data_IF_565101203416
#
_entry.id   IF_565101203416
#
_cell.length_a   1.000
_cell.length_b   1.000
_cell.length_c   1.000
_cell.angle_alpha   90.00
_cell.angle_beta   90.00
_cell.angle_gamma   90.00
#
_symmetry.space_group_name_H-M   'P 1'
#
loop_
_entity.id
_entity.type
_entity.pdbx_description
1 polymer ?
#
# COMPACT_ATOMS: atom_id res chain seq x y z
N UNK A 1 10.30 8.51 28.22
CA UNK A 1 10.81 9.28 27.14
C UNK A 1 9.64 8.35 25.79
N UNK A 2 8.46 8.77 24.86
CA UNK A 2 7.51 8.46 24.46
C UNK A 2 8.33 8.64 22.98
N UNK A 3 9.10 7.69 22.33
CA UNK A 3 9.02 8.06 20.93
C UNK A 3 8.14 8.57 20.16
N UNK A 4 8.50 9.29 19.55
CA UNK A 4 7.46 10.20 18.61
C UNK A 4 7.74 9.38 17.61
N UNK A 5 6.45 8.61 16.81
CA UNK A 5 6.84 7.96 15.93
C UNK A 5 6.16 8.99 14.47
N UNK A 6 7.80 8.77 13.55
CA UNK A 6 7.61 9.88 12.53
C UNK A 6 6.28 9.92 11.95
N UNK A 7 5.83 11.49 12.53
CA UNK A 7 5.10 12.18 11.49
C UNK A 7 4.63 11.35 10.48
N UNK A 8 3.59 10.53 10.11
CA UNK A 8 3.54 10.11 8.57
C UNK A 8 3.00 11.16 8.07
N UNK A 9 4.17 11.34 6.77
CA UNK A 9 3.56 12.44 6.04
C UNK A 9 2.78 12.30 5.26
N UNK A 10 1.66 12.98 5.88
CA UNK A 10 0.13 12.37 5.16
C UNK A 10 0.53 12.85 3.54
N UNK A 11 -0.72 12.49 2.65
CA UNK A 11 -0.95 12.57 1.71
C UNK A 11 -1.13 14.14 0.99
N UNK A 12 -0.72 14.45 1.86
CA UNK A 12 -1.21 16.40 1.97
C UNK A 12 -0.22 17.09 1.53
N UNK A 13 1.05 16.18 1.33
CA UNK A 13 2.28 17.31 0.63
C UNK A 13 2.58 16.71 -0.74
N UNK A 14 2.32 15.88 -1.46
CA UNK A 14 2.28 15.25 -2.52
C UNK A 14 2.28 16.20 -4.16
N UNK A 15 3.41 16.78 -4.36
CA UNK A 15 3.97 17.93 -5.18
C UNK A 15 3.44 17.49 -6.77
N UNK A 16 3.24 16.29 -6.71
CA UNK A 16 2.83 15.37 -8.23
C UNK A 16 1.46 14.29 -7.92
N UNK A 17 0.57 14.22 -9.06
CA UNK A 17 -0.37 12.93 -8.70
C UNK A 17 0.14 11.92 -8.66
N UNK A 18 0.09 11.08 -7.72
CA UNK A 18 0.66 9.96 -7.29
C UNK A 18 0.68 8.96 -8.50
N UNK A 19 1.05 8.25 -8.51
CA UNK A 19 1.51 7.26 -9.18
C UNK A 19 1.22 5.41 -8.57
N UNK A 20 0.18 4.82 -9.47
CA UNK A 20 0.16 3.59 -8.79
C UNK A 20 1.53 2.44 -8.72
N UNK A 21 2.18 2.44 -7.28
CA UNK A 21 3.16 1.63 -7.57
C UNK A 21 2.98 0.09 -7.73
N UNK A 22 3.96 -0.48 -7.89
CA UNK A 22 4.08 -1.76 -8.57
C UNK A 22 4.05 -2.84 -7.65
N UNK A 23 3.32 -3.84 -7.78
CA UNK A 23 2.92 -4.87 -6.64
C UNK A 23 4.50 -5.18 -6.57
N UNK A 24 5.07 -5.68 -5.75
CA UNK A 24 6.09 -6.21 -4.71
C UNK A 24 6.62 -7.84 -5.35
N UNK A 25 5.22 -8.68 -5.65
CA UNK A 25 5.25 -9.88 -6.35
C UNK A 25 5.87 -10.25 -7.25
N UNK A 26 6.55 -9.00 -8.19
CA UNK A 26 6.51 -9.34 -9.57
C UNK A 26 5.63 -8.82 -10.54
N UNK A 27 4.26 -9.16 -9.95
CA UNK A 27 3.10 -9.33 -10.71
C UNK A 27 2.60 -8.07 -11.31
N UNK A 28 3.20 -7.75 -12.43
CA UNK A 28 2.64 -6.16 -13.44
C UNK A 28 1.11 -6.47 -13.18
N UNK A 29 0.27 -5.64 -12.56
CA UNK A 29 -1.02 -5.67 -13.01
C UNK A 29 -0.71 -4.68 -14.54
N UNK A 30 -0.18 -3.85 -14.47
CA UNK A 30 -0.25 -2.84 -15.62
C UNK A 30 0.61 -2.66 -16.71
N UNK A 31 0.97 -2.15 -17.42
CA UNK A 31 2.23 -1.92 -18.73
C UNK A 31 3.18 -1.01 -17.97
N UNK A 32 2.55 -0.10 -18.13
CA UNK A 32 2.82 1.38 -17.31
C UNK A 32 2.10 1.53 -15.67
N UNK A 33 2.62 2.29 -14.88
CA UNK A 33 1.31 2.36 -13.74
C UNK A 33 0.62 3.59 -13.99
N UNK A 34 -0.68 3.25 -13.55
CA UNK A 34 -1.60 4.18 -13.91
C UNK A 34 -1.14 5.29 -12.92
N UNK A 35 -2.50 6.23 -12.70
CA UNK A 35 -2.73 7.37 -11.63
C UNK A 35 -2.86 6.29 -10.57
N UNK A 36 -2.78 6.44 -9.34
CA UNK A 36 -3.34 5.95 -7.82
C UNK A 36 -4.76 6.49 -7.23
N UNK A 37 -5.52 5.74 -7.01
CA UNK A 37 -6.94 5.42 -6.74
C UNK A 37 -6.68 5.68 -4.85
N UNK A 38 -5.70 5.11 -4.09
CA UNK A 38 -5.85 5.27 -3.23
C UNK A 38 -4.67 5.06 -2.38
N UNK A 39 -3.96 5.65 -0.88
CA UNK A 39 -3.24 5.56 -0.49
C UNK A 39 -3.48 4.54 0.59
N UNK A 40 -2.30 3.61 0.67
CA UNK A 40 -2.70 2.59 1.70
C UNK A 40 -1.49 1.76 2.68
N UNK A 41 -2.28 1.71 3.59
CA UNK A 41 -1.04 1.81 4.91
C UNK A 41 -1.21 0.37 5.32
N UNK A 42 0.07 -0.32 5.71
CA UNK A 42 -0.26 -1.50 5.74
C UNK A 42 0.78 -2.23 7.27
N UNK A 43 -0.28 -2.36 8.15
CA UNK A 43 0.57 -2.94 9.31
C UNK A 43 1.01 -1.91 10.22
N UNK A 44 1.14 -0.29 9.70
CA UNK A 44 2.18 0.53 10.20
C UNK A 44 3.03 0.36 9.90
N UNK A 45 3.63 -0.51 8.57
CA UNK A 45 4.87 -1.05 9.15
C UNK A 45 5.58 0.31 7.74
N UNK A 46 4.68 0.38 6.72
CA UNK A 46 5.12 0.82 5.61
C UNK A 46 3.70 1.90 4.70
N UNK A 47 4.09 2.51 3.39
CA UNK A 47 2.36 2.60 2.85
C UNK A 47 2.77 3.04 1.58
N UNK A 48 1.83 2.57 0.46
CA UNK A 48 1.62 2.41 -0.77
C UNK A 48 0.69 3.61 -1.57
N UNK A 49 0.75 3.64 -2.76
CA UNK A 49 -0.06 4.50 -3.60
C UNK A 49 -0.61 3.18 -4.37
N UNK A 50 -1.83 2.80 -4.82
CA UNK A 50 -2.29 2.16 -5.58
C UNK A 50 -3.94 2.49 -6.35
N UNK A 51 -3.89 1.99 -7.61
CA UNK A 51 -5.09 2.26 -8.22
C UNK A 51 -6.32 1.01 -8.05
N UNK A 52 -7.66 1.19 -8.07
CA UNK A 52 -8.66 0.44 -7.20
C UNK A 52 -8.02 -1.50 -8.01
N UNK A 53 -7.35 -1.44 -8.98
CA UNK A 53 -7.19 -2.70 -10.04
C UNK A 53 -6.46 -3.05 -9.19
N UNK A 54 -5.28 -2.63 -9.03
CA UNK A 54 -3.98 -3.19 -8.19
C UNK A 54 -4.43 -3.58 -6.55
N UNK A 55 -5.19 -2.97 -5.95
CA UNK A 55 -6.15 -2.91 -4.54
C UNK A 55 -6.61 -4.50 -5.02
N UNK A 56 -7.69 -4.57 -5.83
CA UNK A 56 -8.52 -6.12 -5.76
C UNK A 56 -7.43 -6.78 -6.49
N UNK A 57 -6.61 -6.79 -7.20
CA UNK A 57 -5.81 -7.66 -7.20
C UNK A 57 -5.05 -8.26 -5.98
N UNK A 58 -4.20 -7.76 -5.46
CA UNK A 58 -3.89 -8.20 -4.04
C UNK A 58 -4.57 -8.72 -3.32
N UNK A 59 -5.91 -8.06 -2.80
CA UNK A 59 -7.02 -8.89 -2.11
C UNK A 59 -7.03 -10.23 -2.90
N UNK A 60 -7.29 -10.40 -4.41
CA UNK A 60 -8.10 -11.55 -4.43
C UNK A 60 -6.95 -13.11 -5.00
N UNK A 61 -5.21 -12.10 -4.70
CA UNK A 61 -4.08 -13.09 -5.36
C UNK A 61 -3.52 -13.47 -3.83
N UNK A 62 -3.31 -12.68 -2.81
CA UNK A 62 -2.99 -12.94 -2.12
C UNK A 62 -3.33 -13.95 -1.11
N UNK A 63 -2.67 -15.05 -0.80
CA UNK A 63 -3.92 -16.19 0.43
C UNK A 63 -2.60 -15.66 1.68
N UNK A 64 -1.77 -15.23 1.72
CA UNK A 64 -0.99 -14.79 3.07
C UNK A 64 -0.04 -13.92 2.24
N UNK A 65 0.14 -12.70 3.45
CA UNK A 65 1.35 -11.38 3.12
C UNK A 65 1.75 -11.38 3.67
N UNK A 66 3.42 -10.81 3.29
CA UNK A 66 4.31 -10.74 3.80
C UNK A 66 4.69 -9.31 4.18
N UNK A 67 5.15 -8.71 5.21
CA UNK A 67 5.74 -7.80 5.43
C UNK A 67 7.30 -7.50 4.84
N UNK A 68 7.56 -6.97 4.17
CA UNK A 68 8.81 -6.98 3.81
C UNK A 68 10.10 -5.89 4.67
N UNK A 69 9.18 -5.23 5.05
CA UNK A 69 9.95 -4.55 6.36
C UNK A 69 9.91 -5.22 7.76
N UNK A 70 9.34 -5.65 8.25
CA UNK A 70 9.39 -6.51 9.54
C UNK A 70 9.21 -7.65 9.74
N UNK A 71 9.46 -8.41 8.18
CA UNK A 71 8.94 -9.75 8.20
C UNK A 71 7.93 -10.83 8.79
N UNK A 72 7.02 -9.84 9.25
CA UNK A 72 5.82 -10.74 9.83
C UNK A 72 5.20 -10.90 8.90
N UNK A 73 4.45 -12.24 8.66
CA UNK A 73 3.29 -12.97 8.08
C UNK A 73 2.04 -12.68 8.28
N UNK A 74 0.87 -12.37 7.86
CA UNK A 74 -0.67 -12.08 7.97
C UNK A 74 -0.92 -13.55 7.20
N UNK A 75 -2.14 -13.81 7.23
CA UNK A 75 -3.17 -14.86 6.87
C UNK A 75 -3.71 -14.50 5.52
N UNK A 76 -4.23 -13.37 5.12
CA UNK A 76 -4.33 -12.54 3.86
C UNK A 76 -4.03 -10.75 3.64
N UNK A 77 -4.22 -10.82 2.71
CA UNK A 77 -3.70 -9.07 1.87
C UNK A 77 -4.31 -8.26 3.39
N UNK A 78 -5.90 -8.26 2.86
CA UNK A 78 -6.70 -7.30 4.01
C UNK A 78 -6.72 -7.36 5.76
N UNK A 79 -5.76 -8.39 6.07
CA UNK A 79 -5.46 -8.51 7.37
C UNK A 79 -4.50 -8.15 7.65
N UNK A 80 -3.71 -7.53 6.92
CA UNK A 80 -2.26 -6.42 6.77
C UNK A 80 -2.88 -5.41 6.39
N UNK A 81 -3.74 -4.86 5.59
CA UNK A 81 -4.19 -3.48 5.42
C UNK A 81 -4.66 -3.11 6.86
N UNK A 82 -3.85 -1.74 6.94
CA UNK A 82 -4.75 -0.70 8.60
C UNK A 82 -5.03 0.37 8.23
N UNK A 83 -5.09 0.85 7.06
CA UNK A 83 -5.73 2.03 6.44
C UNK A 83 -5.74 2.13 4.83
N UNK A 84 -6.82 2.30 4.66
CA UNK A 84 -7.21 2.80 2.92
C UNK A 84 -7.91 4.40 2.26
N UNK A 85 -7.39 5.18 2.02
CA UNK A 85 -7.41 5.92 1.92
C UNK A 85 -7.71 6.74 0.20
N UNK A 86 -8.81 6.91 -0.14
CA UNK A 86 -8.94 7.23 -1.14
C UNK A 86 -8.30 8.66 -2.02
N UNK A 87 -8.29 8.73 -3.05
CA UNK A 87 -7.02 10.12 -3.36
C UNK A 87 -8.21 10.53 -4.50
N UNK A 88 -8.54 12.16 -4.31
CA UNK A 88 -9.70 12.72 -5.02
C UNK A 88 -8.87 12.72 -6.15
#
# INVERSE_FOLDING_TARGET
MTAALPELAGIEHLDHEPACERSEYGRRVHADPPRADYWVVIHGCWERFWCAKCLEFMRACEKRFLCLVCWKTFAAFDHAITRVVPLR
#
